data_IF_826580972098
#
_entry.id   IF_826580972098
#
_cell.length_a   1.000
_cell.length_b   1.000
_cell.length_c   1.000
_cell.angle_alpha   90.00
_cell.angle_beta   90.00
_cell.angle_gamma   90.00
#
_symmetry.space_group_name_H-M   'P 1'
#
loop_
_entity.id
_entity.type
_entity.pdbx_description
1 polymer ?
#
# COMPACT_ATOMS: atom_id res chain seq x y z
N UNK A 1 -19.50 24.84 5.40
CA UNK A 1 -19.69 23.57 4.24
C UNK A 1 -18.88 23.49 2.82
N UNK A 2 -17.81 23.18 3.05
CA UNK A 2 -16.66 22.69 2.28
C UNK A 2 -17.04 21.39 1.14
N UNK A 3 -16.73 21.62 -0.31
CA UNK A 3 -17.36 20.96 -1.45
C UNK A 3 -16.05 19.83 -0.97
N UNK A 4 -15.78 19.05 -0.39
CA UNK A 4 -15.70 17.65 -1.30
C UNK A 4 -15.38 17.29 -2.19
N UNK A 5 -14.15 17.91 -3.26
CA UNK A 5 -14.07 17.49 -4.23
C UNK A 5 -13.89 15.91 -5.09
N UNK A 6 -14.68 15.32 -5.44
CA UNK A 6 -14.82 14.17 -6.21
C UNK A 6 -13.43 14.21 -7.09
N UNK A 7 -12.58 14.19 -6.91
CA UNK A 7 -11.06 14.11 -7.54
C UNK A 7 -10.67 12.73 -7.10
N UNK A 8 -11.18 11.85 -6.68
CA UNK A 8 -10.98 10.62 -5.97
C UNK A 8 -12.01 9.33 -6.13
N UNK A 9 -12.98 10.29 -6.60
CA UNK A 9 -14.30 9.40 -6.68
C UNK A 9 -13.99 8.66 -8.05
N UNK A 10 -13.48 8.75 -9.28
CA UNK A 10 -12.94 7.93 -10.50
C UNK A 10 -11.63 6.86 -10.26
N UNK A 11 -11.13 6.97 -9.26
CA UNK A 11 -10.25 6.52 -8.56
C UNK A 11 -10.43 5.47 -7.69
N UNK A 12 -11.58 5.45 -6.85
CA UNK A 12 -12.21 4.81 -5.87
C UNK A 12 -13.08 3.78 -6.79
N UNK A 13 -13.88 4.21 -7.82
CA UNK A 13 -14.89 3.31 -8.45
C UNK A 13 -13.67 2.66 -9.68
N UNK A 14 -12.74 2.62 -9.89
CA UNK A 14 -11.40 2.01 -10.54
C UNK A 14 -11.23 0.98 -10.06
N UNK A 15 -10.95 1.19 -9.02
CA UNK A 15 -10.30 0.51 -7.48
C UNK A 15 -11.15 -1.08 -7.07
N UNK A 16 -12.48 -0.37 -7.20
CA UNK A 16 -13.88 -1.13 -6.64
C UNK A 16 -14.07 -2.52 -8.15
N UNK A 17 -13.95 -1.56 -9.69
CA UNK A 17 -13.90 -2.44 -10.33
C UNK A 17 -12.98 -3.17 -10.55
N UNK A 18 -11.86 -2.85 -10.53
CA UNK A 18 -10.67 -3.81 -10.87
C UNK A 18 -10.52 -4.92 -9.19
N UNK A 19 -11.01 -4.58 -8.18
CA UNK A 19 -11.29 -5.78 -7.28
C UNK A 19 -12.20 -6.44 -7.72
N UNK A 20 -13.64 -6.03 -8.11
CA UNK A 20 -14.78 -6.85 -8.52
C UNK A 20 -14.37 -7.83 -9.60
N UNK A 21 -13.36 -7.41 -10.64
CA UNK A 21 -12.42 -8.20 -11.44
C UNK A 21 -12.00 -9.31 -11.06
N UNK A 22 -11.19 -9.21 -9.85
CA UNK A 22 -10.23 -10.49 -9.20
C UNK A 22 -11.38 -10.97 -8.61
N UNK A 23 -12.29 -11.24 -8.26
CA UNK A 23 -13.31 -12.09 -7.10
C UNK A 23 -14.27 -12.85 -7.69
N UNK A 24 -14.74 -13.02 -9.22
CA UNK A 24 -14.91 -13.99 -9.86
C UNK A 24 -14.05 -15.07 -10.07
N UNK A 25 -13.39 -15.59 -9.30
CA UNK A 25 -12.43 -16.97 -9.13
C UNK A 25 -12.79 -17.34 -7.86
N UNK A 26 -14.26 -18.24 -7.98
CA UNK A 26 -15.02 -19.05 -7.36
C UNK A 26 -14.70 -20.33 -6.93
N UNK A 27 -12.60 -20.64 -7.13
CA UNK A 27 -11.90 -21.80 -7.16
C UNK A 27 -11.50 -21.93 -5.81
N UNK A 28 -11.05 -22.75 -5.00
CA UNK A 28 -10.29 -22.89 -3.77
C UNK A 28 -8.79 -21.83 -3.73
N UNK A 29 -9.06 -20.73 -2.60
CA UNK A 29 -8.28 -19.97 -2.68
C UNK A 29 -6.61 -20.45 -2.59
N UNK A 30 -6.03 -20.28 -3.57
CA UNK A 30 -4.64 -20.58 -3.69
C UNK A 30 -3.79 -20.29 -2.07
N UNK A 31 -3.34 -21.29 -1.69
CA UNK A 31 -2.09 -20.73 -0.51
C UNK A 31 -0.74 -20.82 -1.21
N UNK A 32 -0.13 -19.42 -0.91
CA UNK A 32 1.05 -19.14 -1.00
C UNK A 32 2.03 -19.50 -0.46
N UNK A 33 3.13 -20.16 -1.11
CA UNK A 33 4.40 -20.90 -0.58
C UNK A 33 5.82 -19.94 -1.54
N UNK A 34 6.75 -20.27 -0.44
CA UNK A 34 8.09 -19.39 -0.90
C UNK A 34 8.06 -19.54 -2.37
N UNK A 35 7.72 -20.87 -2.81
CA UNK A 35 7.90 -20.87 -4.35
C UNK A 35 7.13 -19.57 -5.18
N UNK A 36 6.07 -20.00 -4.98
CA UNK A 36 5.14 -18.87 -5.67
C UNK A 36 5.35 -18.09 -5.96
N UNK A 37 5.69 -17.15 -4.87
CA UNK A 37 5.70 -15.81 -4.15
C UNK A 37 7.51 -15.43 -4.97
N UNK A 38 8.45 -16.02 -4.88
CA UNK A 38 9.94 -15.98 -4.70
C UNK A 38 9.66 -15.82 -6.88
N UNK A 39 8.70 -17.55 -7.73
CA UNK A 39 8.69 -17.09 -8.95
C UNK A 39 7.61 -15.97 -9.67
N UNK A 40 7.01 -15.70 -8.49
CA UNK A 40 6.31 -14.17 -8.61
C UNK A 40 7.11 -12.66 -8.75
N UNK A 41 7.71 -12.77 -7.71
CA UNK A 41 9.11 -11.40 -7.66
C UNK A 41 9.84 -11.80 -9.09
N UNK A 42 10.17 -12.42 -9.38
CA UNK A 42 10.89 -12.81 -10.40
C UNK A 42 10.39 -12.56 -12.17
N UNK A 43 8.95 -13.43 -12.06
CA UNK A 43 7.94 -12.91 -13.14
C UNK A 43 7.75 -11.02 -13.16
N UNK A 44 7.49 -10.64 -12.01
CA UNK A 44 7.33 -8.90 -11.89
C UNK A 44 8.29 -8.54 -12.88
N UNK A 45 9.56 -8.71 -11.92
CA UNK A 45 10.64 -7.78 -12.25
C UNK A 45 11.07 -7.85 -13.43
N UNK A 46 11.19 -9.24 -14.48
CA UNK A 46 11.16 -9.25 -15.60
C UNK A 46 10.40 -8.17 -15.97
N UNK A 47 8.80 -8.52 -15.89
CA UNK A 47 7.70 -7.80 -16.90
C UNK A 47 7.67 -6.15 -16.62
N UNK A 48 8.74 -5.92 -15.14
CA UNK A 48 8.70 -4.01 -15.15
C UNK A 48 10.44 -4.00 -16.16
N UNK A 49 11.26 -4.70 -16.36
CA UNK A 49 12.57 -4.25 -17.32
C UNK A 49 12.13 -4.17 -18.58
N UNK A 50 10.87 -5.00 -19.15
CA UNK A 50 10.32 -5.05 -20.66
C UNK A 50 9.51 -4.13 -20.45
N UNK A 51 9.19 -3.68 -19.38
CA UNK A 51 7.54 -2.57 -19.83
C UNK A 51 7.09 -1.62 -20.99
N UNK A 52 8.21 -1.48 -21.63
CA UNK A 52 8.23 0.05 -22.50
C UNK A 52 8.31 -1.03 -23.48
N UNK A 53 9.06 -2.14 -24.22
CA UNK A 53 8.66 -3.27 -25.18
C UNK A 53 6.90 -3.42 -25.01
N UNK A 54 6.73 -4.04 -24.06
CA UNK A 54 5.27 -4.98 -23.89
C UNK A 54 4.46 -3.34 -24.09
N UNK A 55 4.42 -2.60 -23.41
CA UNK A 55 3.32 -1.02 -24.02
C UNK A 55 4.02 -1.13 -25.64
N UNK A 56 4.67 -0.86 -26.52
CA UNK A 56 4.92 -0.98 -27.53
C UNK A 56 3.80 -1.37 -28.36
N UNK A 57 4.18 -2.86 -27.47
CA UNK A 57 3.30 -3.79 -28.24
C UNK A 57 1.74 -3.54 -28.58
N UNK A 58 1.12 -3.18 -26.86
CA UNK A 58 0.12 -2.65 -26.58
C UNK A 58 -0.77 -1.79 -27.71
N UNK A 59 0.42 -0.84 -27.59
CA UNK A 59 -0.10 0.48 -28.78
C UNK A 59 -0.35 0.44 -29.63
N UNK A 60 0.43 -0.65 -30.62
CA UNK A 60 0.21 -1.41 -31.78
C UNK A 60 -0.79 -2.13 -32.10
N UNK A 61 -0.93 -3.05 -31.32
CA UNK A 61 -2.28 -3.72 -30.86
C UNK A 61 -3.66 -2.93 -30.91
N UNK A 62 -3.41 -1.78 -30.25
CA UNK A 62 -4.90 -0.73 -30.31
C UNK A 62 -4.94 0.19 -31.34
N UNK A 63 -4.10 0.57 -32.14
CA UNK A 63 -4.57 0.96 -33.42
C UNK A 63 -4.87 -0.43 -34.88
N UNK A 64 -4.80 -1.80 -34.24
CA UNK A 64 -5.40 -2.55 -35.51
C UNK A 64 -4.47 -3.88 -35.82
N UNK A 65 -3.20 -3.41 -35.08
CA UNK A 65 -2.19 -4.61 -35.34
C UNK A 65 -2.28 -5.90 -34.94
N UNK A 66 -3.07 -6.70 -35.39
CA UNK A 66 -2.94 -8.11 -34.56
C UNK A 66 -1.79 -8.42 -34.00
N UNK A 67 -1.18 -8.77 -35.20
CA UNK A 67 0.18 -9.34 -34.74
C UNK A 67 1.23 -8.73 -33.55
N UNK A 68 1.26 -7.69 -33.44
CA UNK A 68 2.01 -7.04 -32.64
C UNK A 68 0.97 -7.35 -30.97
N UNK A 69 -0.60 -7.43 -31.17
CA UNK A 69 -1.15 -7.90 -30.21
C UNK A 69 -0.25 -9.32 -29.21
N UNK A 70 -0.05 -10.49 -30.70
CA UNK A 70 -0.54 -11.70 -30.49
C UNK A 70 1.35 -11.25 -29.76
N UNK A 71 2.09 -10.78 -30.54
CA UNK A 71 3.21 -11.01 -30.15
C UNK A 71 3.61 -10.32 -28.33
N UNK A 72 3.04 -9.64 -28.58
CA UNK A 72 3.18 -8.77 -27.03
C UNK A 72 2.57 -9.96 -25.63
N UNK A 73 1.68 -10.93 -26.31
CA UNK A 73 1.06 -11.39 -25.16
C UNK A 73 2.23 -13.01 -24.98
N UNK A 74 2.43 -13.07 -26.22
CA UNK A 74 3.26 -14.58 -26.40
C UNK A 74 4.45 -13.98 -25.46
N UNK A 75 5.38 -13.09 -25.34
CA UNK A 75 6.17 -12.47 -24.52
C UNK A 75 5.86 -12.16 -23.38
N UNK A 76 4.57 -11.80 -23.26
CA UNK A 76 3.86 -11.68 -21.78
C UNK A 76 4.34 -13.42 -20.85
N UNK A 77 3.79 -14.38 -21.69
CA UNK A 77 3.82 -15.60 -21.41
C UNK A 77 5.01 -16.41 -21.20
N UNK A 78 6.08 -16.29 -22.20
CA UNK A 78 7.40 -16.61 -22.25
C UNK A 78 8.04 -16.14 -20.71
N UNK A 79 7.61 -15.14 -20.15
CA UNK A 79 8.34 -14.13 -19.48
C UNK A 79 7.70 -15.27 -17.61
N UNK A 80 6.48 -15.27 -17.65
CA UNK A 80 5.96 -15.63 -16.73
C UNK A 80 6.43 -17.23 -16.51
N UNK A 81 6.67 -18.05 -17.51
CA UNK A 81 6.88 -19.79 -17.64
C UNK A 81 8.42 -19.60 -17.55
N UNK A 82 9.31 -18.57 -17.56
CA UNK A 82 10.58 -19.13 -17.24
C UNK A 82 10.53 -18.68 -15.74
N UNK A 83 9.86 -17.86 -15.45
CA UNK A 83 9.67 -17.45 -14.32
C UNK A 83 9.04 -18.77 -12.80
N UNK A 84 8.62 -19.86 -13.90
CA UNK A 84 8.00 -21.10 -13.02
C UNK A 84 6.84 -21.50 -13.06
N UNK A 85 5.92 -20.21 -13.30
CA UNK A 85 4.71 -20.31 -13.95
C UNK A 85 4.25 -21.08 -15.22
N UNK A 86 2.89 -22.49 -14.64
CA UNK A 86 2.61 -23.45 -15.66
C UNK A 86 1.88 -22.53 -16.81
N UNK A 87 1.18 -21.44 -16.24
CA UNK A 87 0.09 -20.91 -17.17
C UNK A 87 -0.35 -19.40 -16.62
N UNK A 88 -0.95 -18.84 -17.66
CA UNK A 88 -1.24 -17.36 -17.23
C UNK A 88 -2.35 -17.44 -16.03
N UNK A 89 -2.97 -18.63 -15.55
CA UNK A 89 -4.24 -18.78 -14.89
C UNK A 89 -3.68 -18.73 -13.11
N UNK A 90 -2.56 -19.46 -13.30
CA UNK A 90 -1.57 -19.65 -12.16
C UNK A 90 -1.26 -18.35 -11.76
N UNK A 91 -0.27 -17.74 -12.85
CA UNK A 91 0.03 -16.37 -12.89
C UNK A 91 -0.53 -15.58 -12.19
N UNK A 92 -2.19 -15.48 -12.40
CA UNK A 92 -2.69 -14.36 -12.44
C UNK A 92 -3.52 -14.74 -10.44
N UNK A 93 -4.14 -15.92 -10.53
CA UNK A 93 -4.22 -16.28 -8.69
C UNK A 93 -3.16 -16.05 -8.18
N UNK A 94 -2.11 -16.24 -8.69
CA UNK A 94 -0.83 -15.73 -7.22
C UNK A 94 -0.01 -14.39 -7.06
N UNK A 95 -0.51 -13.42 -8.43
CA UNK A 95 -0.82 -12.34 -8.75
C UNK A 95 -1.53 -11.67 -7.22
N UNK A 96 -2.93 -11.76 -7.86
CA UNK A 96 -4.07 -11.57 -7.40
C UNK A 96 -4.01 -11.89 -5.70
N UNK A 97 -3.04 -13.02 -5.28
CA UNK A 97 -3.50 -13.45 -3.89
C UNK A 97 -2.22 -12.98 -2.98
N UNK A 98 -0.97 -12.81 -3.94
CA UNK A 98 0.15 -11.57 -3.24
C UNK A 98 0.05 -10.07 -3.20
N UNK A 99 -0.99 -9.59 -3.94
CA UNK A 99 -1.64 -8.24 -3.36
C UNK A 99 -2.37 -8.17 -3.05
N UNK A 100 -3.75 -9.41 -2.83
CA UNK A 100 -4.58 -8.87 -1.80
C UNK A 100 -3.65 -8.90 -0.23
N UNK A 101 -2.89 -10.25 0.10
CA UNK A 101 -2.32 -10.64 1.32
C UNK A 101 -1.15 -9.27 1.54
N UNK A 102 -0.32 -9.23 0.99
CA UNK A 102 0.74 -7.76 0.80
C UNK A 102 -0.17 -6.55 0.99
N UNK A 103 -0.92 -6.45 1.31
CA UNK A 103 -2.12 -5.13 1.34
C UNK A 103 -2.73 -5.05 2.80
N UNK A 104 -3.05 -6.07 2.90
CA UNK A 104 -3.82 -6.63 4.35
C UNK A 104 -2.33 -6.45 5.30
N UNK A 105 -0.98 -6.96 4.84
CA UNK A 105 -0.04 -7.18 6.03
C UNK A 105 0.68 -5.97 5.85
N UNK A 106 0.40 -5.06 4.85
CA UNK A 106 1.05 -3.77 5.06
C UNK A 106 0.67 -2.68 5.41
N UNK A 107 -1.17 -2.59 5.34
CA UNK A 107 -2.09 -1.67 6.24
C UNK A 107 -2.40 -1.88 7.56
N UNK A 108 -1.98 -3.41 7.99
CA UNK A 108 -1.75 -3.35 9.84
C UNK A 108 -0.32 -2.50 10.06
N UNK A 109 0.95 -2.60 9.96
CA UNK A 109 1.85 -2.44 9.67
C UNK A 109 1.91 -0.61 9.74
N UNK A 110 1.48 -0.29 8.58
CA UNK A 110 1.01 1.42 8.19
C UNK A 110 0.07 1.84 9.36
N UNK A 111 -0.89 1.32 9.57
CA UNK A 111 -1.81 1.45 11.31
C UNK A 111 -1.36 1.29 12.34
N UNK A 112 -0.31 0.35 13.05
CA UNK A 112 0.53 0.18 13.97
C UNK A 112 1.46 1.61 14.06
N UNK A 113 1.99 1.91 12.74
CA UNK A 113 3.46 3.32 12.94
C UNK A 113 2.37 4.41 12.61
N UNK A 114 1.32 4.61 12.31
CA UNK A 114 0.91 5.48 12.62
C UNK A 114 0.37 6.17 13.82
N UNK A 115 -0.04 5.15 14.82
CA UNK A 115 -0.59 4.82 15.90
C UNK A 115 0.67 5.41 17.31
N UNK A 116 1.87 4.39 16.47
CA UNK A 116 3.01 5.14 17.29
C UNK A 116 3.60 6.50 17.38
N UNK A 117 3.60 6.58 15.91
CA UNK A 117 3.86 8.07 15.78
C UNK A 117 3.50 9.26 16.72
N UNK A 118 2.22 8.84 16.47
CA UNK A 118 0.58 10.13 17.24
C UNK A 118 1.22 9.90 18.94
N UNK A 119 1.56 8.65 19.68
CA UNK A 119 1.81 8.89 20.84
C UNK A 119 3.09 8.80 21.11
N UNK A 120 3.97 9.21 20.16
CA UNK A 120 5.84 9.65 20.49
C UNK A 120 5.40 11.04 20.00
N UNK A 121 4.81 11.73 18.98
CA UNK A 121 4.67 13.12 19.13
C UNK A 121 3.53 13.95 20.31
N UNK A 122 3.24 13.29 20.97
CA UNK A 122 2.49 13.24 22.38
C UNK A 122 3.53 13.27 23.31
N UNK A 123 4.36 12.32 23.21
CA UNK A 123 5.12 12.45 24.34
C UNK A 123 6.20 12.77 24.55
N UNK A 124 6.43 13.84 23.04
CA UNK A 124 7.16 15.05 22.94
C UNK A 124 6.83 16.29 23.85
N UNK A 125 5.57 16.47 23.26
CA UNK A 125 4.94 17.86 23.48
C UNK A 125 4.38 17.97 25.27
N UNK A 126 4.07 16.47 25.50
CA UNK A 126 3.04 16.36 26.84
C UNK A 126 4.15 16.92 28.02
N UNK A 127 3.34 17.00 29.61
CA UNK A 127 3.41 17.32 30.59
C UNK A 127 4.90 16.95 31.24
N UNK A 128 5.70 15.92 30.74
CA UNK A 128 6.93 15.68 31.32
C UNK A 128 7.94 16.64 30.25
N UNK A 129 8.05 17.22 29.17
CA UNK A 129 8.73 17.47 27.89
C UNK A 129 9.27 18.33 28.59
N UNK A 130 10.67 18.80 27.57
CA UNK A 130 11.25 19.76 27.74
C UNK A 130 10.83 21.10 27.74
N UNK A 131 10.03 21.38 26.50
CA UNK A 131 9.00 22.23 26.89
C UNK A 131 8.13 22.77 28.63
N UNK A 132 7.59 22.23 28.77
CA UNK A 132 6.83 22.31 29.92
C UNK A 132 8.06 22.31 31.27
N UNK A 133 9.28 22.07 31.39
CA UNK A 133 10.43 22.48 31.94
C UNK A 133 10.67 23.78 32.19
N UNK A 134 10.84 24.20 30.87
CA UNK A 134 11.02 25.48 30.45
C UNK A 134 9.71 26.52 30.73
N UNK A 135 8.45 26.36 30.91
CA UNK A 135 7.22 26.54 31.38
C UNK A 135 7.84 26.83 32.60
N UNK A 136 8.55 26.22 33.16
CA UNK A 136 8.50 26.41 34.58
C UNK A 136 9.68 26.57 35.34
N UNK A 137 10.72 26.96 34.51
CA UNK A 137 12.29 27.54 34.70
C UNK A 137 11.95 29.23 35.29
N UNK A 138 12.01 29.28 36.62
CA UNK A 138 12.30 30.81 36.74
C UNK A 138 13.61 32.03 35.98
N UNK A 139 14.03 31.47 34.97
CA UNK A 139 14.94 31.91 34.60
C UNK A 139 14.37 32.74 32.97
N UNK A 140 13.48 31.77 33.00
CA UNK A 140 13.56 31.97 31.10
C UNK A 140 11.72 33.43 31.12
N UNK A 141 12.29 34.22 30.38
CA UNK A 141 10.92 35.55 30.46
C UNK A 141 10.05 35.30 30.12
N UNK A 142 9.29 35.91 30.58
CA UNK A 142 7.72 35.42 30.53
C UNK A 142 7.39 35.42 29.29
N UNK A 143 8.10 36.56 28.56
CA UNK A 143 7.20 36.89 26.83
C UNK A 143 7.84 35.11 25.85
N UNK A 144 9.17 34.88 26.38
CA UNK A 144 9.41 33.45 25.68
C UNK A 144 8.37 32.15 25.99
N UNK A 145 8.15 32.16 27.32
CA UNK A 145 7.09 31.12 28.38
C UNK A 145 5.51 31.40 27.05
N UNK A 146 5.10 32.74 26.89
CA UNK A 146 4.28 32.89 26.23
C UNK A 146 4.04 32.27 24.37
N UNK A 147 5.20 32.51 24.20
CA UNK A 147 5.54 31.94 22.82
C UNK A 147 5.57 30.47 23.07
N UNK A 148 5.95 29.68 23.63
CA UNK A 148 6.07 28.62 24.04
C UNK A 148 5.21 27.89 24.24
N UNK A 149 4.20 28.29 25.09
CA UNK A 149 3.03 28.28 25.22
C UNK A 149 2.16 28.07 24.28
N UNK A 150 2.41 29.18 23.19
CA UNK A 150 1.69 29.24 21.94
C UNK A 150 2.10 28.25 20.94
N UNK A 151 3.00 27.83 21.02
CA UNK A 151 3.42 26.50 20.10
C UNK A 151 3.04 25.37 20.39
N UNK A 152 3.07 25.04 21.59
CA UNK A 152 2.36 23.69 22.46
C UNK A 152 1.27 23.59 22.20
N UNK A 153 0.34 24.91 22.25
CA UNK A 153 -0.91 24.96 21.65
C UNK A 153 -0.92 24.39 20.04
N UNK A 154 -0.56 25.43 19.35
CA UNK A 154 -0.22 25.07 18.24
C UNK A 154 0.24 23.31 17.51
N UNK A 155 0.87 23.02 18.34
CA UNK A 155 1.46 21.26 18.13
C UNK A 155 0.43 20.83 18.74
N UNK A 156 -0.07 20.56 19.82
CA UNK A 156 -1.39 19.91 20.30
C UNK A 156 -3.15 20.39 19.00
N UNK A 157 -3.14 21.31 18.58
CA UNK A 157 -4.08 21.13 17.52
C UNK A 157 -3.58 20.25 16.01
N UNK A 158 -2.61 20.67 15.98
CA UNK A 158 -1.70 20.18 14.63
C UNK A 158 -2.00 18.33 14.68
N UNK A 159 -1.51 18.05 16.10
CA UNK A 159 -1.27 16.45 16.10
C UNK A 159 -3.14 15.65 16.12
N UNK A 160 -4.33 16.57 17.25
CA UNK A 160 -5.09 16.43 17.27
C UNK A 160 -6.22 16.26 15.83
N UNK A 161 -6.09 17.35 15.00
CA UNK A 161 -5.89 17.43 14.15
C UNK A 161 -5.59 16.23 12.84
N UNK A 162 -4.21 16.16 13.01
CA UNK A 162 -3.74 15.21 12.03
C UNK A 162 -4.30 13.03 12.63
N UNK A 163 -4.67 13.33 13.23
CA UNK A 163 -5.48 12.52 14.60
C UNK A 163 -6.86 11.88 13.96
N UNK A 164 -7.54 12.82 14.11
CA UNK A 164 -8.92 13.17 13.53
C UNK A 164 -8.94 12.51 12.04
N UNK A 165 -7.94 13.14 11.30
CA UNK A 165 -8.45 12.86 10.06
C UNK A 165 -8.29 11.38 10.10
N UNK A 166 -6.84 11.07 10.69
CA UNK A 166 -6.22 9.40 10.43
C UNK A 166 -7.46 8.57 10.76
N UNK A 167 -7.98 8.39 11.54
CA UNK A 167 -9.22 7.66 12.78
C UNK A 167 -10.39 7.69 11.68
N UNK A 168 -10.59 9.18 11.21
CA UNK A 168 -11.73 9.18 10.29
C UNK A 168 -12.09 8.71 8.78
N UNK A 169 -10.17 8.51 8.45
CA UNK A 169 -10.13 7.44 7.11
C UNK A 169 -9.57 6.34 7.35
N UNK A 170 -9.79 5.78 9.07
CA UNK A 170 -9.05 4.59 9.08
C UNK A 170 -10.22 3.88 9.45
N UNK A 171 -11.41 4.00 9.41
CA UNK A 171 -12.61 3.99 9.67
C UNK A 171 -13.45 3.08 8.26
N UNK A 172 -13.08 4.25 7.20
CA UNK A 172 -13.40 3.71 5.85
C UNK A 172 -12.37 2.34 5.20
N UNK A 173 -11.57 2.83 5.84
CA UNK A 173 -10.47 1.24 5.19
C UNK A 173 -10.29 0.09 5.87
N UNK A 174 -10.54 0.12 7.20
CA UNK A 174 -11.02 -1.00 8.25
C UNK A 174 -12.24 -1.57 7.29
N UNK A 175 -13.02 -0.74 6.69
CA UNK A 175 -14.34 -1.66 6.33
C UNK A 175 -14.05 -2.18 5.04
N UNK A 176 -12.67 -1.96 4.23
CA UNK A 176 -12.47 -2.53 2.91
C UNK A 176 -11.65 -3.84 3.60
N UNK A 177 -10.89 -3.16 4.82
CA UNK A 177 -9.73 -4.32 5.27
C UNK A 177 -10.46 -5.17 5.36
N UNK A 178 -11.30 -4.92 6.41
CA UNK A 178 -11.66 -6.27 7.08
C UNK A 178 -12.68 -7.20 6.23
N UNK A 179 -13.17 -6.51 5.16
CA UNK A 179 -14.11 -7.62 3.91
C UNK A 179 -12.74 -8.47 2.91
N UNK A 180 -11.22 -7.40 2.90
CA UNK A 180 -10.43 -8.09 2.29
C UNK A 180 -9.76 -9.28 2.95
N UNK A 181 -9.37 -9.17 4.29
CA UNK A 181 -8.83 -10.04 5.45
C UNK A 181 -9.56 -11.62 5.07
N UNK A 182 -10.97 -11.33 4.59
CA UNK A 182 -11.29 -12.55 4.81
C UNK A 182 -10.94 -13.68 3.93
N UNK A 183 -10.22 -13.04 2.74
CA UNK A 183 -9.41 -13.86 1.40
C UNK A 183 -8.16 -13.78 1.96
N UNK A 184 -7.27 -13.76 3.28
CA UNK A 184 -6.46 -13.88 3.60
C UNK A 184 -5.99 -15.11 4.72
N UNK A 185 -5.49 -16.18 4.18
CA UNK A 185 -5.23 -17.15 5.85
C UNK A 185 -3.76 -16.92 5.86
N UNK A 186 -3.70 -17.02 7.33
CA UNK A 186 -1.94 -17.07 8.02
C UNK A 186 -1.01 -17.74 7.49
N UNK A 187 -1.03 -18.55 7.31
CA UNK A 187 -0.26 -19.27 6.39
C UNK A 187 0.37 -18.66 5.21
N UNK A 188 -0.32 -17.63 4.23
CA UNK A 188 -0.04 -17.12 2.93
C UNK A 188 0.04 -15.70 3.71
N UNK A 189 -0.39 -15.32 4.41
CA UNK A 189 0.43 -14.16 5.48
C UNK A 189 1.95 -14.24 6.18
N UNK A 190 2.30 -15.06 6.20
CA UNK A 190 3.69 -15.21 6.97
C UNK A 190 4.42 -15.55 5.85
N UNK A 191 4.27 -15.96 4.71
CA UNK A 191 5.06 -16.12 3.69
C UNK A 191 5.21 -14.82 3.14
N UNK A 192 4.31 -14.35 2.97
CA UNK A 192 4.49 -12.51 2.21
C UNK A 192 4.97 -11.74 3.63
N UNK A 193 4.72 -12.08 4.44
CA UNK A 193 5.65 -10.90 5.48
C UNK A 193 7.55 -11.42 5.58
N UNK A 194 7.65 -12.86 5.34
CA UNK A 194 9.43 -13.61 5.15
C UNK A 194 9.97 -12.45 3.96
N UNK A 195 9.03 -12.16 2.81
CA UNK A 195 9.22 -11.95 1.48
C UNK A 195 8.93 -10.46 1.36
N UNK A 196 8.62 -9.15 2.45
CA UNK A 196 7.91 -8.62 2.70
C UNK A 196 9.11 -7.30 1.94
N UNK A 197 10.64 -7.08 2.25
CA UNK A 197 11.64 -6.45 1.68
C UNK A 197 12.25 -6.70 0.17
N UNK A 198 11.80 -7.96 -0.68
CA UNK A 198 11.70 -8.19 -1.47
C UNK A 198 10.44 -7.83 -2.77
N UNK A 199 9.48 -7.56 -1.75
CA UNK A 199 8.01 -7.47 -2.15
C UNK A 199 7.96 -5.83 -2.37
N UNK A 200 8.32 -5.29 -1.68
CA UNK A 200 8.49 -3.71 -1.35
C UNK A 200 9.58 -3.13 -2.60
N UNK A 201 10.37 -3.74 -2.65
CA UNK A 201 11.59 -3.07 -3.53
C UNK A 201 10.98 -3.79 -5.00
N UNK A 202 10.37 -4.81 -5.37
CA UNK A 202 9.85 -4.68 -6.87
C UNK A 202 9.14 -3.51 -6.71
N UNK A 203 7.88 -3.38 -5.66
CA UNK A 203 6.75 -2.00 -5.87
C UNK A 203 6.90 -0.85 -5.75
N UNK A 204 8.16 -0.72 -5.52
CA UNK A 204 8.64 1.02 -5.13
C UNK A 204 9.71 0.97 -6.59
N UNK A 205 10.46 -0.03 -7.51
CA UNK A 205 11.07 0.24 -8.91
C UNK A 205 10.34 0.50 -9.61
N UNK A 206 9.16 0.66 -9.46
CA UNK A 206 8.05 2.13 -10.53
C UNK A 206 8.28 3.33 -10.39
N UNK A 207 9.39 3.95 -9.55
CA UNK A 207 9.56 5.10 -9.74
C UNK A 207 10.79 5.75 -10.09
N UNK A 208 11.34 4.97 -10.83
CA UNK A 208 13.19 5.16 -10.99
C UNK A 208 13.11 4.70 -13.05
#
# INVERSE_FOLDING_TARGET
MQNITYKHLPALLLLILLLSGCFGFSGKTIVLTDALVKSFIKAQTELFKKGGELAGYAKKAESGNIDSGKAGYDNFLKIIQKAGFKDLKEYLETAAKVGLVFSVVQSDIYVDKMNQLFEDQKSLIGENSEFHKMLNDPDIPEETKKEIRKSLKEAENQIAGAKKEFDQNKEWADLVLNWAKKGVDEESAKIVLKHKDELEKMFTFQNQ
#
